data_IF_079407618893
#
_entry.id   IF_079407618893
#
_cell.length_a   1.000
_cell.length_b   1.000
_cell.length_c   1.000
_cell.angle_alpha   90.00
_cell.angle_beta   90.00
_cell.angle_gamma   90.00
#
_symmetry.space_group_name_H-M   'P 1'
#
loop_
_entity.id
_entity.type
_entity.pdbx_description
1 polymer ?
#
# COMPACT_ATOMS: atom_id res chain seq x y z
N UNK A 1 -12.10 -11.01 12.82
CA UNK A 1 -12.51 -9.85 12.38
C UNK A 1 -13.22 -10.31 10.82
N UNK A 2 -14.47 -9.80 10.73
CA UNK A 2 -15.05 -9.29 9.91
C UNK A 2 -14.39 -9.05 8.53
N UNK A 3 -14.50 -9.61 7.25
CA UNK A 3 -13.73 -9.35 5.85
C UNK A 3 -14.94 -9.04 4.88
N UNK A 4 -14.77 -7.59 4.83
CA UNK A 4 -15.26 -7.37 3.20
C UNK A 4 -15.46 -8.66 2.07
N UNK A 5 -16.15 -8.23 1.22
CA UNK A 5 -16.11 -9.86 -0.24
C UNK A 5 -14.84 -9.45 -0.46
N UNK A 6 -14.40 -8.32 -1.43
CA UNK A 6 -13.04 -7.93 -1.60
C UNK A 6 -12.22 -8.76 -0.75
N UNK A 7 -11.79 -8.83 0.36
CA UNK A 7 -10.48 -9.14 1.10
C UNK A 7 -10.98 -10.72 1.66
N UNK A 8 -12.06 -11.25 1.70
CA UNK A 8 -12.40 -12.51 1.36
C UNK A 8 -12.09 -13.70 0.25
N UNK A 9 -12.27 -12.56 -0.79
CA UNK A 9 -11.50 -13.14 -2.54
C UNK A 9 -10.14 -13.39 -3.00
N UNK A 10 -9.55 -12.37 -1.71
CA UNK A 10 -7.82 -12.47 -2.13
C UNK A 10 -6.97 -13.88 -2.22
N UNK A 11 -6.51 -14.10 -3.17
CA UNK A 11 -6.36 -15.79 -3.23
C UNK A 11 -4.86 -15.45 -2.45
N UNK A 12 -4.84 -15.64 -1.35
CA UNK A 12 -3.09 -15.28 -0.91
C UNK A 12 -2.39 -16.42 -0.95
N UNK A 13 -2.56 -17.32 -1.45
CA UNK A 13 -1.34 -18.49 -1.58
C UNK A 13 -1.07 -17.97 -3.36
N UNK A 14 -1.20 -17.34 -3.88
CA UNK A 14 -1.09 -17.44 -5.13
C UNK A 14 -1.41 -15.67 -5.55
N UNK A 15 -0.95 -14.82 -4.85
CA UNK A 15 -1.00 -13.25 -4.82
C UNK A 15 0.53 -12.82 -5.94
N UNK A 16 0.17 -12.24 -6.86
CA UNK A 16 1.10 -11.84 -7.42
C UNK A 16 2.52 -11.21 -6.90
N UNK A 17 3.55 -11.27 -7.22
CA UNK A 17 5.04 -10.46 -6.63
C UNK A 17 5.47 -9.32 -7.09
N UNK A 18 5.71 -8.56 -6.01
CA UNK A 18 6.48 -7.41 -7.03
C UNK A 18 7.63 -7.76 -7.98
N UNK A 19 7.48 -6.72 -9.57
CA UNK A 19 8.16 -7.12 -9.88
C UNK A 19 9.29 -7.31 -9.98
N UNK A 20 10.61 -8.11 -10.09
CA UNK A 20 12.02 -8.06 -9.86
C UNK A 20 12.56 -6.65 -10.29
N UNK A 21 12.03 -6.12 -11.54
CA UNK A 21 12.80 -5.11 -12.17
C UNK A 21 12.68 -3.65 -11.74
N UNK A 22 11.30 -3.87 -10.16
CA UNK A 22 11.08 -2.78 -9.50
C UNK A 22 11.88 -2.76 -8.55
N UNK A 23 12.64 -1.55 -8.51
CA UNK A 23 13.47 -1.61 -7.02
C UNK A 23 12.81 -0.18 -6.14
N UNK A 24 13.17 -0.59 -4.89
CA UNK A 24 12.54 1.11 -3.95
C UNK A 24 13.17 2.03 -3.96
N UNK A 25 13.09 3.06 -3.48
CA UNK A 25 13.38 4.14 -3.46
C UNK A 25 13.60 4.35 -1.70
N UNK A 26 14.64 4.78 -1.43
CA UNK A 26 14.50 5.20 0.11
C UNK A 26 14.36 6.99 0.24
N UNK A 27 13.18 7.45 0.56
CA UNK A 27 12.86 9.10 0.90
C UNK A 27 13.13 9.47 1.99
N UNK A 28 14.64 8.81 2.77
CA UNK A 28 14.15 9.21 3.82
C UNK A 28 13.35 9.15 4.68
N UNK A 29 11.66 9.04 4.49
CA UNK A 29 10.67 9.37 5.46
C UNK A 29 9.76 7.97 5.11
N UNK A 30 9.32 7.46 6.27
CA UNK A 30 9.28 6.25 7.04
C UNK A 30 7.84 5.87 6.23
N UNK A 31 6.88 6.23 5.80
CA UNK A 31 5.76 6.08 5.32
C UNK A 31 5.74 6.60 3.79
N UNK A 32 6.51 7.36 3.30
CA UNK A 32 6.93 7.25 1.72
C UNK A 32 8.08 6.44 1.20
N UNK A 33 7.47 5.30 1.30
CA UNK A 33 8.52 4.51 0.17
C UNK A 33 7.87 4.11 -1.06
N UNK A 34 8.32 4.70 -2.11
CA UNK A 34 8.24 4.44 -3.66
C UNK A 34 9.30 2.98 -4.69
N UNK A 35 8.36 2.68 -5.48
CA UNK A 35 9.09 1.95 -6.25
C UNK A 35 9.52 2.39 -7.70
N UNK A 36 10.16 2.08 -8.30
CA UNK A 36 10.61 2.70 -9.91
C UNK A 36 11.07 1.46 -10.74
N UNK A 37 10.49 1.90 -11.88
CA UNK A 37 9.90 1.34 -12.62
C UNK A 37 9.35 0.16 -12.61
N UNK A 38 7.88 0.26 -11.82
CA UNK A 38 7.26 -0.60 -11.94
C UNK A 38 6.00 -0.94 -13.41
N UNK A 39 6.15 -2.33 -14.29
CA UNK A 39 5.52 -2.41 -15.67
C UNK A 39 4.08 -1.54 -15.33
N UNK A 40 3.72 -0.93 -16.75
CA UNK A 40 2.36 -0.95 -16.57
C UNK A 40 0.90 -1.83 -16.07
N UNK A 41 1.73 -3.10 -17.25
CA UNK A 41 0.94 -4.37 -17.46
C UNK A 41 0.82 -5.52 -15.91
N UNK A 42 1.82 -4.85 -15.58
CA UNK A 42 2.37 -5.97 -13.66
C UNK A 42 1.08 -5.20 -12.71
N UNK A 43 -0.27 -4.85 -12.30
CA UNK A 43 -0.75 -4.28 -11.29
C UNK A 43 -0.81 -6.47 -10.50
N UNK A 44 -0.77 -6.06 -9.30
CA UNK A 44 -1.07 -7.30 -8.53
C UNK A 44 -2.61 -7.10 -8.31
N UNK A 45 -2.92 -7.79 -7.75
CA UNK A 45 -4.59 -8.31 -7.39
C UNK A 45 -4.87 -6.89 -6.78
N UNK A 46 -6.52 -6.35 -7.99
CA UNK A 46 -6.83 -5.47 -7.64
C UNK A 46 -7.90 -5.50 -5.99
N UNK A 47 -7.77 -3.98 -5.22
CA UNK A 47 -8.16 -3.67 -4.00
C UNK A 47 -9.18 -2.35 -4.43
N UNK A 48 -9.22 -1.83 -3.03
CA UNK A 48 -9.93 -0.56 -3.59
C UNK A 48 -9.86 0.56 -4.07
N UNK A 49 -10.52 0.55 -5.48
CA UNK A 49 -9.61 2.03 -6.38
C UNK A 49 -10.00 3.43 -5.74
N UNK A 50 -10.14 3.39 -4.54
CA UNK A 50 -10.20 4.94 -3.81
C UNK A 50 -10.16 4.87 -2.25
N UNK A 51 -10.05 5.66 -1.84
CA UNK A 51 -9.28 6.21 -0.22
C UNK A 51 -11.13 5.82 0.29
N UNK A 52 -11.87 6.55 -0.29
CA UNK A 52 -13.57 6.37 0.09
C UNK A 52 -13.67 4.73 0.53
N UNK A 53 -13.57 4.20 -0.43
CA UNK A 53 -14.16 2.78 -0.85
C UNK A 53 -13.15 2.02 0.09
N UNK A 54 -11.76 2.41 0.57
CA UNK A 54 -11.00 1.93 1.89
C UNK A 54 -11.80 1.98 3.00
N UNK A 55 -12.34 3.18 3.36
CA UNK A 55 -12.99 3.78 4.47
C UNK A 55 -14.10 3.13 4.77
N UNK A 56 -15.03 3.24 3.98
CA UNK A 56 -16.35 2.56 4.35
C UNK A 56 -15.88 1.03 4.31
N UNK A 57 -15.45 0.32 3.89
CA UNK A 57 -15.30 -1.21 4.28
C UNK A 57 -14.74 -1.41 5.53
N UNK A 58 -13.25 -0.33 6.13
CA UNK A 58 -13.29 -0.53 6.96
C UNK A 58 -13.77 -0.20 8.02
N UNK A 59 -14.45 1.17 8.19
CA UNK A 59 -15.44 2.14 9.43
C UNK A 59 -16.63 1.29 9.41
N UNK A 60 -17.92 1.37 8.28
CA UNK A 60 -18.66 0.31 8.16
C UNK A 60 -18.79 -0.51 7.79
N UNK A 61 -18.49 -1.65 6.94
CA UNK A 61 -18.67 -3.24 7.66
C UNK A 61 -17.32 -3.68 8.53
N UNK A 62 -16.49 -2.80 9.18
CA UNK A 62 -15.81 -3.26 10.20
C UNK A 62 -14.81 -4.46 9.07
N UNK A 63 -14.44 -4.48 8.23
CA UNK A 63 -13.68 -4.93 7.67
C UNK A 63 -12.07 -5.05 8.14
N UNK A 64 -11.31 -6.02 8.70
CA UNK A 64 -10.18 -5.72 9.46
C UNK A 64 -8.54 -5.82 9.21
N UNK A 65 -9.04 -6.55 7.59
CA UNK A 65 -8.36 -6.26 6.68
C UNK A 65 -7.44 -4.77 6.14
N UNK A 66 -9.01 -4.03 6.00
CA UNK A 66 -8.84 -2.64 5.45
C UNK A 66 -9.08 -1.95 6.66
N UNK A 67 -8.90 -2.05 7.81
CA UNK A 67 -9.01 -1.24 9.00
C UNK A 67 -7.46 -0.90 8.84
N UNK A 68 -6.70 -2.19 8.83
CA UNK A 68 -5.19 -2.88 9.32
C UNK A 68 -4.36 -1.36 7.60
N UNK A 69 -5.19 -1.63 6.54
CA UNK A 69 -4.23 -0.89 5.83
C UNK A 69 -4.58 0.64 5.18
N UNK A 70 -6.00 1.01 5.73
CA UNK A 70 -6.85 2.27 6.44
C UNK A 70 -5.86 3.22 7.19
N UNK A 71 -5.00 2.21 8.39
CA UNK A 71 -4.48 2.68 9.09
C UNK A 71 -3.02 3.59 8.41
N UNK A 72 -2.31 2.61 7.39
CA UNK A 72 -0.85 2.79 6.78
C UNK A 72 -1.38 3.88 5.91
N UNK A 73 -2.32 3.82 5.74
CA UNK A 73 -2.28 4.87 4.63
C UNK A 73 -2.82 5.85 4.72
N UNK A 74 -3.52 6.33 6.50
CA UNK A 74 -3.87 7.68 6.85
C UNK A 74 -1.93 8.55 7.12
N UNK A 75 -1.40 7.16 8.11
CA UNK A 75 -0.25 7.65 8.00
C UNK A 75 1.07 8.22 6.91
N UNK A 76 0.63 6.96 5.15
CA UNK A 76 0.93 8.37 4.25
C UNK A 76 0.80 9.26 3.75
N UNK A 77 -0.89 9.57 4.35
CA UNK A 77 -0.94 10.53 4.09
C UNK A 77 -0.99 11.67 4.59
N UNK A 78 -0.95 11.43 6.36
CA UNK A 78 -0.61 12.64 7.05
C UNK A 78 0.51 13.06 7.02
N UNK A 79 1.89 12.11 6.31
CA UNK A 79 3.40 12.55 5.43
C UNK A 79 3.27 13.38 5.04
N UNK A 80 2.35 13.17 4.14
CA UNK A 80 2.51 14.02 2.50
C UNK A 80 2.24 15.12 2.96
N UNK A 81 1.17 15.63 3.68
CA UNK A 81 0.22 16.60 3.84
C UNK A 81 0.75 17.76 5.26
N UNK A 82 2.29 16.73 5.54
CA UNK A 82 2.93 17.32 6.50
C UNK A 82 4.08 18.30 5.73
N UNK A 83 4.65 17.52 4.85
CA UNK A 83 5.29 17.73 3.86
C UNK A 83 5.08 18.48 2.45
N UNK A 84 4.08 18.76 2.51
CA UNK A 84 3.39 19.85 1.00
C UNK A 84 4.06 21.06 1.06
N UNK A 85 3.88 21.83 2.21
CA UNK A 85 4.19 23.11 2.86
C UNK A 85 6.04 23.58 2.21
N UNK A 86 6.44 22.63 2.48
CA UNK A 86 8.26 22.59 2.09
C UNK A 86 8.17 22.11 0.76
N UNK A 87 7.17 21.46 -0.06
CA UNK A 87 7.37 21.17 -1.73
C UNK A 87 6.99 22.87 -2.36
N UNK A 88 5.92 23.03 -1.90
CA UNK A 88 5.52 24.38 -2.32
C UNK A 88 6.17 25.67 -2.22
N UNK A 89 7.48 25.77 -1.04
CA UNK A 89 8.24 26.37 -0.61
C UNK A 89 9.58 26.13 -1.96
N UNK A 90 9.52 24.94 -2.48
CA UNK A 90 10.55 24.42 -2.83
C UNK A 90 11.84 24.23 -2.25
N UNK A 91 12.09 23.88 -0.77
CA UNK A 91 12.97 23.94 -0.08
C UNK A 91 13.07 21.74 0.47
N UNK A 92 12.53 20.91 -0.09
CA UNK A 92 12.69 19.85 -0.48
C UNK A 92 12.37 19.17 -1.69
N UNK A 93 12.38 18.36 -2.29
CA UNK A 93 11.70 17.53 -3.67
C UNK A 93 10.42 16.92 -2.79
N UNK A 94 9.31 17.49 -4.53
CA UNK A 94 8.27 16.92 -4.43
C UNK A 94 8.21 15.56 -4.37
N UNK A 95 7.27 14.86 -3.32
CA UNK A 95 6.85 13.24 -3.75
C UNK A 95 5.05 13.38 -4.57
N UNK A 96 5.04 12.30 -5.64
CA UNK A 96 3.89 12.11 -6.49
C UNK A 96 2.93 11.91 -5.37
N UNK A 97 2.05 12.31 -5.15
CA UNK A 97 0.63 12.25 -4.84
C UNK A 97 -0.06 10.98 -5.48
N UNK A 98 -0.34 9.55 -4.36
CA UNK A 98 -1.03 8.35 -4.75
C UNK A 98 -2.39 8.63 -4.89
N UNK A 99 -2.61 8.41 -6.16
CA UNK A 99 -4.14 8.20 -6.87
C UNK A 99 -4.89 7.32 -5.63
N UNK A 100 -4.57 6.52 -5.07
CA UNK A 100 -5.46 5.35 -4.17
C UNK A 100 -6.15 4.21 -4.69
N UNK A 101 -5.52 4.28 -6.30
CA UNK A 101 -5.87 3.42 -7.06
C UNK A 101 -5.32 1.97 -6.86
N UNK A 102 -5.83 1.06 -5.66
CA UNK A 102 -4.91 -0.11 -4.48
C UNK A 102 -4.65 -1.04 -5.59
N UNK A 103 -3.71 -2.04 -4.79
CA UNK A 103 -3.40 -3.51 -5.51
C UNK A 103 -2.69 -4.43 -4.23
N UNK A 104 -2.56 -5.23 -4.42
CA UNK A 104 -1.96 -6.32 -3.36
C UNK A 104 -0.72 -7.30 -4.54
N UNK A 105 0.40 -6.80 -3.82
CA UNK A 105 1.10 -7.82 -3.85
C UNK A 105 1.90 -8.62 -2.97
N UNK A 106 2.51 -9.88 -3.29
CA UNK A 106 3.06 -10.60 -2.02
C UNK A 106 4.11 -10.04 -1.64
N UNK A 107 4.42 -9.95 -0.05
CA UNK A 107 5.91 -9.47 0.08
C UNK A 107 7.11 -10.32 -0.23
N UNK A 108 7.97 -9.29 -0.62
CA UNK A 108 9.57 -10.02 -1.74
C UNK A 108 10.63 -10.65 -0.89
N UNK A 109 10.42 -9.84 0.91
CA UNK A 109 11.39 -10.84 1.50
C UNK A 109 10.77 -11.51 2.30
N UNK A 110 10.55 -12.93 2.93
CA UNK A 110 10.35 -13.52 3.82
C UNK A 110 9.53 -12.94 4.75
N UNK A 111 8.05 -13.63 5.25
CA UNK A 111 7.53 -14.19 6.34
C UNK A 111 5.86 -13.77 5.63
N UNK A 112 4.81 -14.13 6.14
CA UNK A 112 3.67 -13.72 5.48
C UNK A 112 2.98 -12.60 6.13
N UNK A 113 2.59 -11.64 4.69
CA UNK A 113 2.33 -10.76 4.59
C UNK A 113 2.33 -10.26 3.20
N UNK A 114 2.10 -8.96 3.33
CA UNK A 114 1.54 -8.58 2.01
C UNK A 114 2.04 -6.90 1.24
N UNK A 115 1.88 -6.12 0.27
CA UNK A 115 2.42 -4.67 0.47
C UNK A 115 1.00 -4.35 -0.49
N UNK A 116 0.60 -2.82 -0.42
CA UNK A 116 -0.48 -2.42 -1.09
C UNK A 116 0.55 -1.13 -1.69
N UNK A 117 0.19 -0.94 -2.75
CA UNK A 117 0.63 -0.38 -3.57
C UNK A 117 -0.74 0.63 -4.18
N UNK A 118 -0.18 1.72 -5.03
CA UNK A 118 -0.81 2.83 -5.88
C UNK A 118 -0.35 3.38 -6.56
N UNK A 119 -0.29 3.99 -7.40
CA UNK A 119 -0.47 4.77 -8.86
C UNK A 119 -0.33 6.11 -8.18
N UNK A 120 0.69 7.00 -8.72
CA UNK A 120 0.95 8.34 -7.89
C UNK A 120 1.04 9.42 -9.57
N UNK A 121 0.08 10.06 -8.86
CA UNK A 121 0.04 11.60 -10.12
C UNK A 121 1.58 12.11 -10.79
N UNK A 122 2.64 11.87 -10.57
CA UNK A 122 3.48 12.01 -10.71
C UNK A 122 3.83 11.86 -12.64
N UNK A 123 4.55 12.70 -13.25
CA UNK A 123 4.40 12.82 -14.93
C UNK A 123 5.55 11.90 -15.50
N UNK A 124 6.39 10.72 -14.41
CA UNK A 124 7.26 10.17 -15.11
C UNK A 124 6.26 9.04 -15.23
N UNK A 125 5.06 8.60 -14.40
CA UNK A 125 3.94 7.72 -14.73
C UNK A 125 4.50 5.89 -14.46
N UNK A 126 6.09 5.62 -14.05
CA UNK A 126 6.85 4.43 -13.81
C UNK A 126 6.81 4.76 -12.17
N UNK A 127 6.26 5.39 -11.28
CA UNK A 127 6.62 5.36 -9.80
C UNK A 127 5.11 5.12 -9.12
N UNK A 128 5.43 4.19 -8.19
CA UNK A 128 4.72 3.24 -7.38
C UNK A 128 4.91 3.58 -6.33
N UNK A 129 3.63 3.92 -5.48
CA UNK A 129 4.03 4.41 -3.64
C UNK A 129 3.68 2.60 -3.27
N UNK A 130 4.20 2.59 -2.46
CA UNK A 130 3.76 1.55 -1.25
C UNK A 130 2.96 2.03 -0.03
N UNK A 131 1.81 2.48 0.01
CA UNK A 131 0.81 2.91 0.83
C UNK A 131 0.55 1.90 1.93
N UNK A 132 1.25 0.48 2.14
CA UNK A 132 1.25 0.02 3.54
C UNK A 132 1.66 -1.51 3.33
N UNK A 133 2.05 -1.70 4.50
CA UNK A 133 3.03 -3.42 4.63
C UNK A 133 2.43 -3.96 5.56
N UNK A 134 1.78 -5.04 4.82
CA UNK A 134 1.55 -5.63 6.85
C UNK A 134 2.18 -7.01 6.44
N UNK A 135 2.55 -7.17 7.80
CA UNK A 135 2.56 -8.06 8.20
C UNK A 135 1.85 -9.25 8.70
N UNK A 136 1.37 -10.55 8.40
CA UNK A 136 0.73 -11.37 9.36
C UNK A 136 1.68 -12.50 9.94
N UNK A 137 1.29 -12.21 11.36
CA UNK A 137 2.38 -13.39 12.36
C UNK A 137 1.05 -14.56 13.06
N UNK A 138 1.50 -15.72 12.84
CA UNK A 138 0.56 -16.96 13.85
C UNK A 138 0.65 -16.55 14.80
N UNK A 139 0.00 -17.08 16.34
CA UNK A 139 0.87 -16.94 17.22
C UNK A 139 1.01 -19.02 17.25
N UNK A 140 2.08 -19.31 17.62
CA UNK A 140 2.38 -20.68 17.89
C UNK A 140 1.85 -21.00 18.69
N UNK A 141 0.51 -21.80 18.73
CA UNK A 141 -0.68 -22.14 19.31
C UNK A 141 0.29 -23.15 20.75
N UNK A 142 -0.25 -22.63 21.48
CA UNK A 142 0.60 -23.92 22.84
C UNK A 142 -0.28 -25.39 22.59
N UNK A 143 0.52 -26.26 22.20
CA UNK A 143 0.30 -27.26 22.07
C UNK A 143 0.17 -27.95 23.39
N UNK A 144 -1.35 -28.11 23.59
CA UNK A 144 -1.16 -28.77 25.15
C UNK A 144 -0.88 -30.25 25.53
#
# INVERSE_FOLDING_TARGET
>A
MSLCDLCREIPWGNLPTAPPESWPSSSGYPYLQDFHHWPEDSRGYLHHQSLEALRNAANNQGCGICSLILTQVELCQSELEELKPQWDAGTIMEYGWPLWEMWIVKRGVGGNGFWVMSTTNDENKRNVRLVAAIGLCVDDGEIA
#
